data_IF_034547059190
#
_entry.id   IF_034547059190
#
_cell.length_a   1.000
_cell.length_b   1.000
_cell.length_c   1.000
_cell.angle_alpha   90.00
_cell.angle_beta   90.00
_cell.angle_gamma   90.00
#
_symmetry.space_group_name_H-M   'P 1'
#
loop_
_entity.id
_entity.type
_entity.pdbx_description
1 polymer ?
#
# COMPACT_ATOMS: atom_id res chain seq x y z
N UNK A 1 -32.54 -21.62 32.49
CA UNK A 1 -33.89 -21.85 31.54
C UNK A 1 -33.62 -22.50 30.51
N UNK A 2 -33.70 -23.22 29.50
CA UNK A 2 -33.48 -24.70 29.05
C UNK A 2 -32.56 -24.59 27.81
N UNK A 3 -31.13 -25.01 27.89
CA UNK A 3 -30.81 -25.11 26.58
C UNK A 3 -31.38 -26.20 25.57
N UNK A 4 -31.79 -26.47 24.16
CA UNK A 4 -32.60 -26.90 23.49
C UNK A 4 -31.04 -27.53 22.24
N UNK A 5 -31.64 -29.35 22.47
CA UNK A 5 -29.94 -29.91 21.98
C UNK A 5 -30.18 -29.89 19.83
N UNK A 6 -29.08 -30.20 20.06
CA UNK A 6 -28.26 -30.35 18.78
C UNK A 6 -29.19 -32.22 17.91
N UNK A 7 -29.81 -31.84 16.95
CA UNK A 7 -29.88 -32.78 15.71
C UNK A 7 -29.52 -32.83 14.37
N UNK A 8 -29.14 -33.02 13.65
CA UNK A 8 -29.77 -32.55 11.99
C UNK A 8 -29.45 -34.48 11.63
N UNK A 9 -30.46 -34.41 10.62
CA UNK A 9 -30.87 -35.89 10.35
C UNK A 9 -30.25 -35.92 8.80
N UNK A 10 -29.60 -36.88 8.71
CA UNK A 10 -29.24 -37.16 7.17
C UNK A 10 -30.48 -38.12 6.38
N UNK A 11 -30.57 -37.71 5.09
CA UNK A 11 -31.63 -38.79 4.30
C UNK A 11 -31.39 -38.80 2.91
N UNK A 12 -30.32 -39.83 2.62
CA UNK A 12 -30.11 -40.43 1.42
C UNK A 12 -31.40 -41.33 0.91
N UNK A 13 -31.83 -41.13 -0.39
CA UNK A 13 -33.03 -42.08 -1.23
C UNK A 13 -32.11 -41.96 -2.75
N UNK A 14 -32.04 -43.00 -3.22
CA UNK A 14 -31.65 -43.45 -4.15
C UNK A 14 -33.25 -44.00 -5.03
N UNK A 15 -33.40 -43.46 -6.20
CA UNK A 15 -34.08 -44.69 -7.27
C UNK A 15 -34.04 -44.76 -8.52
N UNK A 16 -33.49 -45.92 -9.02
CA UNK A 16 -33.24 -45.78 -10.52
C UNK A 16 -34.49 -45.87 -11.69
N UNK A 17 -34.44 -45.65 -12.44
CA UNK A 17 -35.55 -45.56 -13.91
C UNK A 17 -35.06 -46.07 -14.95
N UNK A 18 -35.35 -47.47 -15.28
CA UNK A 18 -35.05 -48.21 -16.66
C UNK A 18 -35.48 -47.52 -17.57
N UNK A 19 -34.80 -47.99 -18.55
CA UNK A 19 -35.06 -48.23 -19.95
C UNK A 19 -33.98 -48.98 -21.27
N UNK A 20 -34.23 -50.33 -21.33
CA UNK A 20 -33.82 -51.06 -22.56
C UNK A 20 -34.88 -51.42 -23.50
N UNK A 21 -35.13 -51.55 -24.45
CA UNK A 21 -34.04 -51.57 -25.81
C UNK A 21 -34.58 -52.14 -27.26
N UNK A 22 -34.09 -51.61 -28.13
CA UNK A 22 -34.12 -52.01 -29.12
C UNK A 22 -33.32 -51.83 -30.74
N UNK A 23 -32.10 -52.62 -31.11
CA UNK A 23 -31.62 -52.22 -32.33
C UNK A 23 -31.96 -52.31 -33.70
N UNK A 24 -31.83 -52.02 -34.73
CA UNK A 24 -31.99 -51.73 -35.69
C UNK A 24 -30.50 -51.61 -36.69
N UNK A 25 -29.88 -52.63 -37.79
CA UNK A 25 -28.98 -52.68 -38.72
C UNK A 25 -29.10 -51.64 -39.88
N UNK A 26 -27.94 -51.20 -40.24
CA UNK A 26 -27.85 -50.54 -41.66
C UNK A 26 -28.50 -51.17 -42.72
N UNK A 27 -28.39 -50.27 -43.75
CA UNK A 27 -28.88 -50.41 -45.27
C UNK A 27 -28.42 -49.24 -45.95
N UNK A 28 -27.25 -49.80 -46.99
CA UNK A 28 -26.91 -48.69 -47.74
C UNK A 28 -27.45 -48.61 -48.73
N UNK A 29 -27.68 -47.93 -49.63
CA UNK A 29 -28.44 -47.26 -50.85
C UNK A 29 -27.07 -46.22 -51.24
N UNK A 30 -26.89 -46.42 -52.46
CA UNK A 30 -26.13 -45.34 -53.53
C UNK A 30 -26.96 -44.57 -54.11
N UNK A 31 -26.47 -43.10 -54.83
CA UNK A 31 -26.81 -42.21 -55.59
C UNK A 31 -25.76 -41.42 -56.08
N UNK A 32 -25.68 -40.87 -57.22
CA UNK A 32 -24.45 -40.34 -57.83
C UNK A 32 -24.47 -39.13 -57.55
N UNK A 33 -22.88 -39.17 -57.45
CA UNK A 33 -22.66 -37.08 -57.11
C UNK A 33 -23.50 -36.41 -58.45
N UNK A 34 -23.54 -34.98 -57.90
CA UNK A 34 -24.25 -33.80 -58.85
C UNK A 34 -22.36 -33.05 -59.15
N UNK A 35 -22.13 -33.12 -60.49
CA UNK A 35 -20.77 -32.06 -60.61
C UNK A 35 -21.74 -30.58 -60.74
N UNK A 36 -20.93 -29.82 -59.52
CA UNK A 36 -20.94 -28.95 -59.46
C UNK A 36 -19.90 -27.93 -60.10
N UNK A 37 -20.61 -26.72 -61.11
CA UNK A 37 -19.12 -25.92 -61.48
C UNK A 37 -18.46 -25.27 -60.46
N UNK A 38 -17.56 -25.35 -59.93
CA UNK A 38 -17.01 -23.91 -59.01
C UNK A 38 -17.03 -22.35 -59.88
N UNK A 39 -17.38 -21.42 -59.44
CA UNK A 39 -16.75 -20.24 -59.88
C UNK A 39 -15.18 -20.07 -59.40
N UNK A 40 -14.28 -19.45 -59.61
CA UNK A 40 -13.03 -19.01 -60.02
C UNK A 40 -13.48 -17.84 -58.63
N UNK A 41 -12.93 -17.84 -57.40
CA UNK A 41 -12.72 -16.58 -56.29
C UNK A 41 -11.81 -15.28 -57.18
N UNK A 42 -12.51 -14.33 -57.51
CA UNK A 42 -11.39 -13.16 -58.23
C UNK A 42 -10.79 -12.60 -57.04
N UNK A 43 -9.49 -13.06 -56.58
CA UNK A 43 -8.54 -12.42 -55.42
C UNK A 43 -8.29 -10.58 -56.17
N UNK A 44 -9.03 -10.37 -54.70
CA UNK A 44 -8.40 -8.34 -54.84
C UNK A 44 -7.48 -8.67 -53.43
N UNK A 45 -6.40 -8.02 -53.53
CA UNK A 45 -5.29 -8.10 -52.48
C UNK A 45 -6.00 -7.17 -51.24
N UNK A 46 -5.78 -7.69 -50.23
CA UNK A 46 -6.37 -6.82 -48.79
C UNK A 46 -5.35 -6.00 -48.57
N UNK A 47 -5.41 -5.15 -48.08
CA UNK A 47 -3.62 -4.18 -47.72
C UNK A 47 -3.85 -5.17 -46.18
N UNK A 48 -2.46 -6.01 -45.57
CA UNK A 48 -2.34 -6.82 -44.48
C UNK A 48 -1.91 -5.79 -43.72
N UNK A 49 -2.61 -4.43 -42.88
CA UNK A 49 -2.01 -4.09 -42.14
C UNK A 49 -2.22 -4.87 -40.64
N UNK A 50 -0.88 -5.45 -40.41
CA UNK A 50 -0.54 -5.92 -39.09
C UNK A 50 0.07 -4.95 -38.49
N UNK A 51 -0.73 -4.35 -37.48
CA UNK A 51 0.26 -3.41 -36.34
C UNK A 51 0.95 -4.17 -35.69
N UNK A 52 2.38 -3.89 -36.03
CA UNK A 52 3.49 -4.61 -34.97
C UNK A 52 3.01 -4.30 -33.71
N UNK A 53 3.10 -4.91 -32.91
CA UNK A 53 2.87 -4.83 -31.00
C UNK A 53 4.02 -3.98 -30.73
N UNK A 54 3.80 -2.80 -30.57
CA UNK A 54 4.87 -1.72 -29.88
C UNK A 54 5.20 -2.99 -28.53
N UNK A 55 6.67 -2.97 -28.86
CA UNK A 55 7.15 -3.84 -27.51
C UNK A 55 7.67 -2.63 -26.96
N UNK A 56 6.48 -2.22 -25.86
CA UNK A 56 7.39 -0.84 -24.81
C UNK A 56 8.90 -1.61 -24.26
N UNK A 57 9.45 -0.92 -23.88
CA UNK A 57 10.72 -2.12 -23.09
C UNK A 57 10.42 -2.22 -21.96
N UNK A 58 10.77 -3.88 -21.33
CA UNK A 58 10.85 -4.10 -20.26
C UNK A 58 11.61 -3.26 -19.57
N UNK A 59 10.16 -2.59 -18.43
CA UNK A 59 10.84 -2.03 -17.02
C UNK A 59 12.22 -2.68 -16.86
N UNK A 60 13.29 -1.91 -16.55
CA UNK A 60 14.26 -2.21 -15.92
C UNK A 60 14.02 -2.52 -14.54
N UNK A 61 14.25 -3.33 -13.95
CA UNK A 61 13.77 -3.15 -12.11
C UNK A 61 15.12 -2.81 -11.63
N UNK A 62 14.50 -1.53 -11.75
CA UNK A 62 15.61 -0.80 -10.96
C UNK A 62 15.02 -0.76 -9.82
N UNK A 63 15.62 -0.55 -8.70
CA UNK A 63 15.58 -0.31 -7.27
C UNK A 63 14.94 1.10 -7.00
N UNK A 64 13.83 1.46 -6.46
CA UNK A 64 13.35 2.81 -6.51
C UNK A 64 14.10 3.84 -5.99
N UNK A 65 14.54 4.70 -7.48
CA UNK A 65 15.08 5.66 -7.71
C UNK A 65 14.77 6.74 -6.37
N UNK A 66 15.65 7.04 -5.91
CA UNK A 66 15.41 8.53 -5.19
C UNK A 66 14.80 9.79 -5.31
N UNK A 67 13.41 9.66 -5.51
CA UNK A 67 12.55 10.89 -5.64
C UNK A 67 12.96 11.89 -5.80
N UNK A 68 12.42 12.99 -6.51
CA UNK A 68 12.71 14.34 -6.59
C UNK A 68 12.11 15.11 -5.87
N UNK A 69 11.41 15.06 -4.88
CA UNK A 69 11.10 15.84 -4.08
C UNK A 69 12.39 15.41 -2.78
N UNK A 70 13.43 14.42 -2.80
CA UNK A 70 14.22 13.89 -1.66
C UNK A 70 15.47 15.27 -1.90
N UNK A 71 15.41 15.77 -3.64
CA UNK A 71 17.52 15.68 -3.93
C UNK A 71 17.40 17.08 -3.30
N UNK A 72 16.87 17.77 -2.15
CA UNK A 72 17.34 19.19 -1.99
C UNK A 72 16.51 19.50 0.35
N UNK A 73 16.48 17.81 0.35
CA UNK A 73 16.73 17.92 1.73
C UNK A 73 17.33 16.75 1.92
N UNK A 74 17.49 16.84 3.41
CA UNK A 74 18.02 15.23 4.27
C UNK A 74 16.37 14.71 4.86
N UNK A 75 15.41 15.10 4.64
CA UNK A 75 14.18 14.67 5.09
C UNK A 75 14.08 12.79 4.51
N UNK A 76 13.92 12.03 5.13
CA UNK A 76 13.54 10.62 4.39
C UNK A 76 12.28 10.68 4.18
N UNK A 77 11.33 11.73 3.78
CA UNK A 77 10.05 11.71 3.50
C UNK A 77 9.68 12.97 2.47
N UNK A 78 8.91 12.50 1.81
CA UNK A 78 8.16 14.17 1.38
C UNK A 78 6.54 14.09 1.63
N UNK A 79 6.14 15.56 1.24
CA UNK A 79 4.90 15.30 1.86
C UNK A 79 4.19 15.93 0.21
N UNK A 80 5.12 16.57 -0.04
CA UNK A 80 4.69 17.07 -1.96
C UNK A 80 5.66 15.93 -3.12
N UNK A 81 4.78 15.56 -3.95
CA UNK A 81 5.46 14.87 -5.04
C UNK A 81 4.66 14.95 -6.38
N UNK A 82 5.66 15.90 -7.71
CA UNK A 82 4.51 16.04 -8.21
C UNK A 82 5.03 14.84 -9.83
N UNK A 83 5.40 13.38 -9.40
CA UNK A 83 5.61 12.53 -9.82
C UNK A 83 4.62 11.08 -8.77
N UNK A 84 3.78 12.04 -8.24
CA UNK A 84 2.91 10.92 -7.41
C UNK A 84 2.22 9.89 -8.52
N UNK A 85 2.13 8.89 -8.53
CA UNK A 85 1.29 8.05 -9.21
C UNK A 85 -0.11 7.88 -9.17
N UNK A 86 -0.52 9.10 -9.18
CA UNK A 86 -2.14 8.99 -9.10
C UNK A 86 -2.74 8.18 -9.56
N UNK A 87 -2.70 8.17 -10.78
CA UNK A 87 -3.91 7.64 -11.94
C UNK A 87 -3.69 6.31 -11.42
N UNK A 88 -2.43 5.78 -11.56
CA UNK A 88 -2.30 3.98 -11.76
C UNK A 88 -2.38 3.88 -10.32
N UNK A 89 -2.29 4.27 -9.27
CA UNK A 89 -2.13 4.04 -7.71
C UNK A 89 -4.16 3.91 -7.33
N UNK A 90 -4.63 4.93 -8.23
CA UNK A 90 -6.31 4.54 -7.70
C UNK A 90 -6.81 3.51 -9.05
N UNK A 91 -6.43 3.14 -9.85
CA UNK A 91 -6.37 1.98 -10.74
C UNK A 91 -6.10 0.76 -9.65
N UNK A 92 -4.86 0.73 -9.33
CA UNK A 92 -4.47 -0.13 -8.82
C UNK A 92 -5.53 -0.42 -7.37
N UNK A 93 -5.96 -0.03 -6.51
CA UNK A 93 -6.68 0.28 -5.27
C UNK A 93 -8.25 -0.41 -5.91
N UNK A 94 -8.50 0.05 -6.91
CA UNK A 94 -9.76 -0.21 -7.33
C UNK A 94 -9.71 -1.23 -7.63
N UNK A 95 -8.96 -1.71 -8.45
CA UNK A 95 -8.74 -3.28 -8.70
C UNK A 95 -8.64 -4.70 -7.96
N UNK A 96 -7.57 -3.63 -6.82
CA UNK A 96 -7.50 -4.91 -5.77
C UNK A 96 -8.41 -4.52 -4.27
N UNK A 97 -9.85 -3.86 -4.51
CA UNK A 97 -10.12 -3.16 -3.42
C UNK A 97 -10.55 -3.79 -2.46
N UNK A 98 -11.00 -4.82 -2.24
CA UNK A 98 -11.28 -5.67 -0.84
C UNK A 98 -9.90 -6.08 -0.09
N UNK A 99 -8.58 -6.38 -0.63
CA UNK A 99 -7.56 -6.77 0.08
C UNK A 99 -6.79 -5.20 0.48
N UNK A 100 -6.82 -4.17 0.06
CA UNK A 100 -6.87 -2.94 -0.10
C UNK A 100 -7.24 -2.46 0.83
N UNK A 101 -8.12 -2.45 1.51
CA UNK A 101 -9.45 -2.36 2.63
C UNK A 101 -8.68 -2.49 3.39
N UNK A 102 -9.10 -4.55 3.50
CA UNK A 102 -8.29 -5.09 4.94
C UNK A 102 -6.92 -4.55 5.10
N UNK A 103 -5.51 -4.53 4.60
CA UNK A 103 -4.68 -3.78 4.83
C UNK A 103 -4.62 -2.76 5.18
N UNK A 104 -5.31 -1.50 4.69
CA UNK A 104 -5.58 -0.21 5.16
C UNK A 104 -6.41 -0.41 6.86
N UNK A 105 -7.07 -1.25 6.90
CA UNK A 105 -7.64 -1.40 8.72
C UNK A 105 -6.44 -1.34 9.66
N UNK A 106 -5.69 -2.28 9.28
CA UNK A 106 -4.44 -2.48 10.06
C UNK A 106 -3.64 -1.23 10.20
N UNK A 107 -4.09 -0.04 9.08
CA UNK A 107 -2.56 0.95 9.90
C UNK A 107 -3.80 2.26 9.84
N UNK A 108 -5.05 2.36 9.45
CA UNK A 108 -5.81 3.22 9.83
C UNK A 108 -6.29 3.50 11.86
N UNK A 109 -6.08 2.50 12.43
CA UNK A 109 -5.84 2.35 13.89
C UNK A 109 -4.95 2.74 14.11
N UNK A 110 -3.44 3.25 13.66
CA UNK A 110 -2.70 3.94 14.05
C UNK A 110 -2.67 5.20 13.74
N UNK A 111 -3.65 5.85 13.13
CA UNK A 111 -3.50 7.45 13.26
C UNK A 111 -3.35 7.99 14.51
N UNK A 112 -2.34 8.84 14.46
CA UNK A 112 -2.01 9.56 15.34
C UNK A 112 -1.98 10.75 15.87
N UNK A 113 -3.47 11.13 14.79
CA UNK A 113 -4.33 12.22 15.52
C UNK A 113 -4.73 13.49 16.89
N UNK A 114 -4.86 12.12 17.62
CA UNK A 114 -5.28 12.28 18.90
C UNK A 114 -4.00 12.26 19.77
N UNK A 115 -3.21 11.25 19.55
CA UNK A 115 -2.36 10.46 20.38
C UNK A 115 -1.43 10.87 21.27
N UNK A 116 -1.55 12.42 21.58
CA UNK A 116 -0.96 12.97 22.68
C UNK A 116 -2.38 13.98 23.08
N UNK A 117 -2.50 13.36 24.73
CA UNK A 117 -3.12 14.79 25.47
C UNK A 117 -2.25 15.90 26.40
N UNK A 118 -2.15 16.75 25.83
CA UNK A 118 -1.90 18.10 25.94
C UNK A 118 -2.56 18.56 27.39
N UNK A 119 -2.13 18.88 28.41
CA UNK A 119 -2.24 19.59 29.70
C UNK A 119 -3.06 20.74 29.37
N UNK A 120 -4.28 21.00 29.27
CA UNK A 120 -5.05 22.69 29.00
C UNK A 120 -3.95 23.30 29.82
N UNK A 121 -3.43 23.25 31.00
CA UNK A 121 -3.35 24.46 32.01
C UNK A 121 -2.39 24.70 32.73
N UNK A 122 -0.97 24.38 31.74
CA UNK A 122 0.36 24.39 31.84
C UNK A 122 0.71 25.72 30.94
N UNK A 123 0.83 26.82 31.25
CA UNK A 123 0.81 28.17 31.04
C UNK A 123 2.09 28.31 30.22
N UNK A 124 3.03 27.68 30.72
CA UNK A 124 4.64 27.04 30.98
C UNK A 124 5.03 26.04 30.79
N UNK A 125 4.63 25.12 29.83
CA UNK A 125 5.38 23.77 29.45
C UNK A 125 6.64 24.90 28.42
N UNK A 126 7.61 25.15 29.70
CA UNK A 126 9.19 25.13 28.96
C UNK A 126 9.87 23.63 28.92
N UNK A 127 9.83 23.30 27.94
CA UNK A 127 10.37 22.18 27.24
C UNK A 127 12.07 22.47 27.54
N UNK A 128 12.49 20.95 27.71
CA UNK A 128 14.17 21.13 28.13
C UNK A 128 14.91 21.12 26.58
N UNK A 129 14.34 20.71 25.70
CA UNK A 129 14.71 20.97 24.43
C UNK A 129 13.56 21.47 23.73
N UNK A 130 13.38 22.53 22.63
CA UNK A 130 12.64 23.43 22.07
C UNK A 130 12.74 21.80 20.73
N UNK A 131 11.34 21.92 20.29
CA UNK A 131 10.99 21.05 19.43
C UNK A 131 9.69 21.70 18.47
N UNK A 132 9.28 21.36 17.34
CA UNK A 132 8.20 21.72 16.63
C UNK A 132 7.52 20.51 15.94
N UNK A 133 6.04 20.38 16.17
CA UNK A 133 5.27 19.17 15.99
C UNK A 133 4.20 19.54 15.03
N UNK A 134 3.89 18.59 13.86
CA UNK A 134 3.09 18.86 12.91
C UNK A 134 2.42 17.77 12.47
N UNK A 135 1.07 17.62 12.13
CA UNK A 135 0.06 16.58 11.32
C UNK A 135 0.66 16.63 9.64
N UNK A 136 1.25 15.02 9.44
CA UNK A 136 1.64 14.92 7.85
C UNK A 136 1.37 14.12 7.71
N UNK A 137 0.82 14.03 6.16
CA UNK A 137 0.46 12.77 4.93
C UNK A 137 1.14 12.42 4.25
N UNK A 138 2.95 11.87 4.42
CA UNK A 138 3.54 11.70 3.66
C UNK A 138 2.96 11.11 2.18
N UNK A 139 3.63 11.45 1.22
CA UNK A 139 3.16 10.82 0.06
C UNK A 139 4.61 10.12 -0.69
N UNK A 140 6.17 10.35 -0.43
CA UNK A 140 6.80 9.35 -0.39
C UNK A 140 7.81 9.37 0.84
N UNK A 141 8.30 8.37 0.73
CA UNK A 141 9.19 8.40 1.89
C UNK A 141 10.72 6.77 1.95
N UNK A 142 10.96 6.83 2.53
CA UNK A 142 12.13 5.82 2.70
C UNK A 142 12.02 5.17 3.98
N UNK A 143 11.76 3.56 3.60
CA UNK A 143 11.38 2.14 4.56
C UNK A 143 12.76 2.33 5.53
N UNK A 144 12.50 0.99 6.49
CA UNK A 144 13.51 0.44 7.43
C UNK A 144 14.58 -0.21 6.42
N UNK A 145 14.21 -0.43 5.23
CA UNK A 145 15.37 -1.19 4.90
C UNK A 145 16.36 -0.24 3.28
N UNK A 146 16.32 1.15 3.58
CA UNK A 146 16.61 2.24 3.00
C UNK A 146 15.50 2.38 1.64
N UNK A 147 14.85 1.84 1.23
CA UNK A 147 14.22 2.18 0.03
C UNK A 147 13.43 3.21 0.30
N UNK A 148 12.82 4.13 -1.48
CA UNK A 148 11.78 4.93 -1.11
C UNK A 148 10.59 4.40 -1.71
N UNK A 149 9.41 4.62 -0.87
CA UNK A 149 7.82 3.72 -1.07
C UNK A 149 7.22 4.75 -1.28
N UNK A 150 6.46 4.62 -2.50
CA UNK A 150 5.18 4.91 -2.67
C UNK A 150 4.15 4.84 -1.18
N UNK A 151 3.81 5.91 -0.41
CA UNK A 151 2.88 6.08 0.53
C UNK A 151 1.12 6.29 -0.22
N UNK A 152 0.26 5.16 0.29
CA UNK A 152 -0.95 5.56 -0.15
C UNK A 152 -1.71 6.46 0.48
N UNK A 153 -1.76 7.36 -0.34
CA UNK A 153 -2.31 8.70 0.76
C UNK A 153 -3.06 9.42 -0.15
N UNK A 154 -4.31 10.49 0.21
CA UNK A 154 -5.16 10.83 -0.58
C UNK A 154 -5.92 10.26 -1.37
N UNK A 155 -6.11 9.04 -1.50
CA UNK A 155 -6.38 8.43 -2.76
C UNK A 155 -8.14 8.18 -2.39
N UNK A 156 -8.85 8.82 -3.48
CA UNK A 156 -10.12 8.47 -3.44
C UNK A 156 -10.80 7.35 -4.22
N UNK A 157 -11.79 6.09 -3.18
CA UNK A 157 -12.15 4.95 -4.23
C UNK A 157 -14.36 5.47 -3.95
N UNK A 158 -14.13 4.24 -4.30
CA UNK A 158 -15.65 3.84 -4.04
C UNK A 158 -16.87 4.85 -3.13
N UNK A 159 -16.22 4.56 -2.00
CA UNK A 159 -17.13 5.68 -0.84
C UNK A 159 -15.97 5.81 0.52
N UNK A 160 -14.80 5.51 0.39
CA UNK A 160 -13.83 6.12 1.35
C UNK A 160 -12.72 6.82 0.40
N UNK A 161 -11.98 7.67 1.51
CA UNK A 161 -10.83 8.41 0.86
C UNK A 161 -9.46 7.71 1.74
N UNK A 162 -8.56 7.29 1.03
CA UNK A 162 -7.52 6.65 2.17
C UNK A 162 -6.29 7.87 2.55
N UNK A 163 -6.57 7.62 3.58
CA UNK A 163 -5.39 8.84 4.12
C UNK A 163 -4.82 8.14 5.26
N UNK A 164 -3.70 8.72 5.09
CA UNK A 164 -2.75 7.67 6.30
C UNK A 164 -1.65 9.12 6.58
N UNK A 165 -2.50 9.63 8.15
CA UNK A 165 -1.99 11.06 8.94
C UNK A 165 -0.69 10.50 9.91
N UNK A 166 -0.38 11.08 10.26
CA UNK A 166 1.28 10.76 11.57
C UNK A 166 1.48 12.04 11.88
N UNK A 167 1.94 12.06 13.45
CA UNK A 167 1.98 13.51 13.90
C UNK A 167 3.80 13.30 13.95
N UNK A 168 4.77 14.26 13.46
CA UNK A 168 6.03 14.51 13.73
C UNK A 168 6.02 15.25 14.74
N UNK A 169 7.23 14.85 15.59
CA UNK A 169 7.78 15.98 16.17
C UNK A 169 9.21 15.91 16.39
N UNK A 170 10.01 17.13 15.53
CA UNK A 170 11.53 17.48 15.40
C UNK A 170 12.02 18.34 16.42
N UNK A 171 12.84 17.94 16.83
CA UNK A 171 13.65 19.00 17.73
C UNK A 171 14.23 20.20 16.72
N UNK A 172 13.98 21.36 17.09
CA UNK A 172 14.54 22.28 16.92
C UNK A 172 16.14 22.76 16.73
N UNK A 173 16.47 22.25 17.82
CA UNK A 173 17.94 22.05 18.56
C UNK A 173 18.78 21.11 18.69
N UNK A 174 18.55 20.22 17.68
CA UNK A 174 19.03 18.24 17.55
C UNK A 174 20.28 18.54 17.55
N UNK A 175 21.68 17.78 18.67
CA UNK A 175 22.40 17.70 19.52
C UNK A 175 23.68 18.81 19.88
N UNK A 176 22.61 19.81 20.28
CA UNK A 176 22.81 21.01 20.96
C UNK A 176 22.59 20.59 22.75
N UNK A 177 23.30 21.37 23.52
CA UNK A 177 23.01 21.43 24.97
C UNK A 177 21.02 21.85 25.11
N UNK A 178 21.21 21.32 25.88
CA UNK A 178 19.07 21.56 26.73
C UNK A 178 19.57 22.67 27.35
N UNK A 179 18.88 24.18 26.63
CA UNK A 179 18.54 25.62 26.94
C UNK A 179 18.02 25.98 28.03
N UNK A 180 17.53 25.02 29.24
CA UNK A 180 16.95 25.20 30.48
C UNK A 180 17.89 24.22 31.20
N UNK A 181 19.13 23.71 30.80
CA UNK A 181 19.88 23.11 31.97
C UNK A 181 21.14 24.06 32.42
N UNK A 182 21.83 23.95 33.33
CA UNK A 182 22.74 24.89 33.76
C UNK A 182 24.26 24.03 32.77
N UNK A 183 24.64 24.99 32.45
CA UNK A 183 26.14 24.52 31.67
C UNK A 183 26.94 23.83 32.44
N UNK A 184 27.26 23.57 34.13
CA UNK A 184 28.16 22.78 34.40
C UNK A 184 27.40 20.97 34.32
N UNK A 185 26.56 20.94 33.72
CA UNK A 185 25.80 19.73 32.94
C UNK A 185 26.30 19.67 31.94
N UNK A 186 26.93 18.50 31.13
CA UNK A 186 26.81 18.24 30.19
C UNK A 186 25.34 17.58 29.35
N UNK A 187 25.27 18.05 28.65
CA UNK A 187 23.43 18.00 28.09
C UNK A 187 23.74 17.54 26.49
N UNK A 188 22.48 17.36 26.47
CA UNK A 188 22.57 17.06 24.94
C UNK A 188 20.58 16.87 24.19
N UNK A 189 20.36 17.58 23.69
CA UNK A 189 19.27 17.60 23.04
C UNK A 189 19.10 16.65 21.80
N UNK A 190 18.19 15.13 22.22
CA UNK A 190 18.69 13.90 21.05
C UNK A 190 17.15 13.77 20.68
N UNK A 191 17.25 13.90 19.38
CA UNK A 191 16.02 13.57 18.29
C UNK A 191 15.81 12.03 18.74
N UNK A 192 14.38 12.09 19.15
CA UNK A 192 14.09 10.17 19.08
C UNK A 192 12.86 10.48 17.80
N UNK A 193 13.18 8.95 17.42
CA UNK A 193 12.39 8.31 16.17
C UNK A 193 11.53 7.53 16.59
N UNK A 194 10.25 6.75 16.08
CA UNK A 194 9.38 6.04 16.18
C UNK A 194 9.15 5.08 14.67
N UNK A 195 8.88 3.84 14.88
CA UNK A 195 8.45 3.40 14.02
C UNK A 195 7.06 3.47 13.51
N UNK A 196 6.26 4.17 12.21
CA UNK A 196 5.44 3.91 11.75
C UNK A 196 5.12 2.71 10.46
N UNK A 197 3.86 2.24 10.99
CA UNK A 197 3.36 1.55 9.53
C UNK A 197 2.48 2.07 8.86
N UNK A 198 3.05 2.04 7.18
CA UNK A 198 2.46 2.60 6.22
C UNK A 198 1.95 1.67 5.26
N UNK A 199 0.78 1.58 4.80
CA UNK A 199 0.28 1.27 3.41
C UNK A 199 1.02 2.04 2.46
N UNK A 200 1.24 0.53 1.43
CA UNK A 200 2.27 1.31 0.51
C UNK A 200 2.05 1.03 -1.32
N UNK A 201 2.58 1.52 -2.05
CA UNK A 201 1.97 0.86 -3.39
C UNK A 201 4.01 0.62 -3.84
N UNK A 202 3.61 -0.14 -5.42
CA UNK A 202 4.83 -0.40 -5.54
C UNK A 202 4.21 -1.20 -7.05
N UNK A 203 4.70 -0.49 -7.98
CA UNK A 203 4.61 -0.39 -9.84
C UNK A 203 5.02 -1.87 -9.79
N UNK A 204 5.95 -2.17 -9.15
CA UNK A 204 6.94 -3.31 -9.56
C UNK A 204 6.50 -4.41 -9.77
N UNK A 205 5.03 -4.65 -8.58
CA UNK A 205 4.54 -5.75 -8.01
C UNK A 205 3.26 -6.26 -8.79
N UNK A 206 4.03 -6.64 -9.85
CA UNK A 206 2.34 -7.52 -11.03
C UNK A 206 1.43 -8.25 -10.92
N UNK A 207 1.42 -9.21 -9.32
CA UNK A 207 0.31 -10.09 -8.99
C UNK A 207 -0.18 -8.81 -7.85
N UNK A 208 0.19 -8.11 -7.10
CA UNK A 208 -0.28 -7.41 -5.94
C UNK A 208 0.68 -6.35 -5.56
N UNK A 209 0.43 -5.18 -5.59
CA UNK A 209 1.38 -3.82 -5.64
C UNK A 209 0.97 -3.18 -4.56
N UNK A 210 0.58 -3.92 -3.12
CA UNK A 210 0.27 -3.34 -1.73
C UNK A 210 1.41 -4.27 -1.28
N UNK A 211 1.63 -3.61 -0.05
CA UNK A 211 2.02 -3.41 1.02
C UNK A 211 1.78 -2.92 2.34
N UNK A 212 2.10 -3.58 3.71
CA UNK A 212 2.26 -2.38 5.20
C UNK A 212 3.96 -2.87 5.26
N UNK A 213 4.55 -1.54 5.43
CA UNK A 213 6.02 -1.36 5.30
C UNK A 213 6.37 -0.78 6.77
N UNK A 214 7.38 -0.55 6.93
CA UNK A 214 8.00 -0.05 8.59
C UNK A 214 8.55 1.15 8.51
N UNK A 215 8.61 2.52 8.64
CA UNK A 215 9.23 3.69 8.42
C UNK A 215 9.41 4.44 9.84
N UNK A 216 10.67 4.73 9.84
CA UNK A 216 11.40 5.97 10.91
C UNK A 216 11.22 7.37 10.62
N UNK A 217 10.02 8.02 11.48
CA UNK A 217 9.88 9.48 11.83
C UNK A 217 9.93 9.43 12.98
N UNK A 218 10.99 10.82 13.00
CA UNK A 218 10.80 12.02 14.25
C UNK A 218 9.72 11.98 14.90
N UNK A 219 9.48 11.54 16.45
CA UNK A 219 8.80 11.62 16.90
C UNK A 219 8.63 12.04 18.36
N UNK A 220 10.01 12.31 19.15
CA UNK A 220 10.13 13.46 20.43
C UNK A 220 11.36 13.78 20.37
N UNK A 221 11.77 15.20 21.18
CA UNK A 221 12.88 15.79 21.98
C UNK A 221 13.11 15.54 22.86
N UNK A 222 14.21 14.92 23.54
CA UNK A 222 14.76 14.71 24.87
C UNK A 222 16.33 15.00 25.28
N UNK A 223 16.08 15.77 26.50
CA UNK A 223 17.17 16.10 26.67
C UNK A 223 18.08 15.10 27.52
N UNK A 224 18.96 14.79 27.04
CA UNK A 224 20.34 13.78 27.91
C UNK A 224 21.06 14.57 28.55
N UNK A 225 21.26 14.02 29.75
CA UNK A 225 22.32 14.41 30.75
C UNK A 225 23.67 13.35 30.41
N UNK A 226 24.44 13.62 30.13
CA UNK A 226 25.90 13.18 30.15
C UNK A 226 26.33 12.24 30.97
N UNK A 227 27.24 11.12 31.40
CA UNK A 227 27.78 10.54 32.13
C UNK A 227 28.43 11.27 33.72
N UNK A 228 27.74 11.79 34.89
CA UNK A 228 28.37 12.20 36.11
C UNK A 228 28.29 11.23 37.07
N UNK A 229 29.20 11.80 38.00
CA UNK A 229 29.48 10.90 39.13
C UNK A 229 29.19 12.20 40.08
N UNK A 230 27.94 11.55 40.94
CA UNK A 230 27.67 12.39 41.93
C UNK A 230 28.05 12.33 43.47
N UNK A 231 29.58 12.46 43.68
CA UNK A 231 30.77 12.39 44.71
C UNK A 231 30.39 13.22 45.66
N UNK A 232 29.53 13.41 46.62
CA UNK A 232 29.20 13.43 47.85
C UNK A 232 29.86 13.74 49.11
#
# INVERSE_FOLDING_TARGET
MAFLYLVVPILANVVFGDKAPQATSHVSYGSPAPTYHHPEPSYHPQPSYHPQPSYHPQPSYGEPEVPACAANTTKTWCLEDEEYPTYELKHAVNSHFSKVIDLYADVADLNTENSVERPDTLEEETYLCPSETSYVRPLRAQNTDGKWRVIVNNIETHYKTLTQTTRIEECTTSGEACPKVPDCYDTKCLQKSIYHRFLVYDPYDQYFPFAVETFKLPASCACLLGAYTIDH
#
